data_IF_829049858993
#
_entry.id   IF_829049858993
#
_cell.length_a   1.000
_cell.length_b   1.000
_cell.length_c   1.000
_cell.angle_alpha   90.00
_cell.angle_beta   90.00
_cell.angle_gamma   90.00
#
_symmetry.space_group_name_H-M   'P 1'
#
loop_
_entity.id
_entity.type
_entity.pdbx_description
1 polymer ?
#
# COMPACT_ATOMS: atom_id res chain seq x y z
N UNK A 1 21.12 -46.97 -31.74
CA UNK A 1 21.17 -47.38 -30.54
C UNK A 1 20.94 -46.36 -29.28
N UNK A 2 20.16 -46.83 -27.74
CA UNK A 2 19.73 -46.35 -26.93
C UNK A 2 20.25 -44.75 -26.85
N UNK A 3 21.30 -44.82 -26.63
CA UNK A 3 22.59 -43.38 -26.35
C UNK A 3 22.34 -42.59 -27.38
N UNK A 4 22.46 -42.89 -28.96
CA UNK A 4 21.85 -42.17 -29.67
C UNK A 4 20.99 -41.88 -29.69
N UNK A 5 19.51 -42.42 -29.51
CA UNK A 5 18.47 -41.56 -29.24
C UNK A 5 18.03 -40.89 -28.24
N UNK A 6 19.20 -40.91 -26.77
CA UNK A 6 19.28 -39.91 -25.55
C UNK A 6 20.09 -38.53 -26.11
N UNK A 7 21.10 -38.78 -27.05
CA UNK A 7 21.86 -37.78 -27.55
C UNK A 7 21.18 -36.97 -28.73
N UNK A 8 20.32 -37.35 -29.58
CA UNK A 8 19.51 -36.62 -30.48
C UNK A 8 18.49 -35.97 -29.59
N UNK A 9 17.63 -36.35 -28.79
CA UNK A 9 17.08 -36.10 -28.13
C UNK A 9 17.41 -34.39 -27.11
N UNK A 10 18.66 -34.79 -26.09
CA UNK A 10 19.15 -33.62 -26.34
C UNK A 10 19.25 -32.75 -27.02
N UNK A 11 19.83 -32.95 -28.48
CA UNK A 11 19.98 -31.79 -29.48
C UNK A 11 18.75 -30.80 -29.48
N UNK A 12 17.72 -31.87 -29.87
CA UNK A 12 16.39 -31.19 -29.68
C UNK A 12 15.99 -30.31 -28.59
N UNK A 13 16.14 -30.45 -27.51
CA UNK A 13 16.15 -29.88 -26.26
C UNK A 13 16.91 -28.38 -26.63
N UNK A 14 17.95 -28.53 -27.09
CA UNK A 14 19.32 -27.13 -26.03
C UNK A 14 18.63 -25.94 -26.48
N UNK A 15 17.59 -25.54 -27.45
CA UNK A 15 17.25 -24.18 -27.58
C UNK A 15 16.10 -23.98 -27.02
N UNK A 16 15.73 -25.02 -26.17
CA UNK A 16 14.21 -24.96 -25.22
C UNK A 16 14.00 -23.53 -24.49
N UNK A 17 13.31 -22.87 -24.70
CA UNK A 17 13.16 -21.56 -23.24
C UNK A 17 11.84 -22.40 -22.27
N UNK A 18 11.89 -23.49 -22.39
CA UNK A 18 10.49 -24.08 -21.30
C UNK A 18 11.45 -24.61 -20.81
N UNK A 19 12.09 -23.72 -19.30
CA UNK A 19 13.20 -24.17 -18.48
C UNK A 19 13.06 -25.01 -17.15
N UNK A 20 11.66 -25.17 -16.62
CA UNK A 20 11.67 -26.46 -15.89
C UNK A 20 11.16 -27.32 -16.51
N UNK A 21 10.40 -27.68 -17.51
CA UNK A 21 10.13 -29.04 -18.18
C UNK A 21 11.47 -29.56 -18.99
N UNK A 22 12.15 -28.65 -19.65
CA UNK A 22 13.26 -29.35 -20.00
C UNK A 22 14.46 -29.04 -19.39
N UNK A 23 14.82 -28.67 -18.08
CA UNK A 23 15.85 -29.24 -17.18
C UNK A 23 15.20 -30.41 -16.58
N UNK A 24 13.96 -31.18 -16.30
CA UNK A 24 13.40 -31.81 -15.80
C UNK A 24 13.49 -32.97 -16.48
N UNK A 25 13.76 -32.52 -17.76
CA UNK A 25 14.04 -33.70 -18.99
C UNK A 25 14.95 -34.19 -19.05
N UNK A 26 16.24 -32.96 -19.54
CA UNK A 26 17.91 -33.47 -19.34
C UNK A 26 18.28 -34.10 -18.22
N UNK A 27 17.48 -33.96 -16.70
CA UNK A 27 17.45 -34.77 -15.81
C UNK A 27 17.02 -36.48 -15.80
N UNK A 28 16.35 -36.69 -16.86
CA UNK A 28 15.91 -38.17 -16.67
C UNK A 28 16.37 -38.29 -17.98
N UNK A 29 16.82 -37.85 -18.86
CA UNK A 29 17.95 -38.23 -20.01
C UNK A 29 19.09 -38.95 -19.59
N UNK A 30 19.59 -38.18 -18.66
CA UNK A 30 20.88 -38.33 -17.71
C UNK A 30 21.11 -39.48 -17.16
N UNK A 31 19.84 -39.61 -16.74
CA UNK A 31 19.44 -41.13 -15.96
C UNK A 31 19.74 -42.21 -16.95
N UNK A 32 19.29 -41.77 -17.87
CA UNK A 32 18.76 -42.96 -18.96
C UNK A 32 20.16 -43.20 -19.66
N UNK A 33 20.95 -42.13 -19.96
CA UNK A 33 21.92 -42.54 -20.45
C UNK A 33 23.01 -43.48 -19.49
N UNK A 34 22.88 -42.80 -18.18
CA UNK A 34 23.93 -43.83 -17.37
C UNK A 34 22.94 -45.37 -16.97
N UNK A 35 22.17 -45.76 -17.58
CA UNK A 35 21.54 -47.06 -17.74
C UNK A 35 21.38 -47.66 -19.18
N UNK A 36 21.75 -47.13 -20.04
CA UNK A 36 22.16 -47.34 -21.60
C UNK A 36 22.57 -48.76 -21.82
N UNK A 37 23.74 -49.15 -20.69
CA UNK A 37 25.01 -49.78 -21.24
C UNK A 37 26.02 -49.58 -21.47
N UNK A 38 27.45 -50.21 -22.10
CA UNK A 38 28.60 -49.76 -22.83
C UNK A 38 28.55 -49.60 -23.83
N UNK A 39 28.99 -49.02 -24.70
CA UNK A 39 29.33 -48.53 -26.65
C UNK A 39 30.55 -48.79 -26.23
N UNK A 40 30.88 -49.08 -27.95
CA UNK A 40 32.00 -49.26 -28.31
C UNK A 40 32.95 -47.31 -27.85
N UNK A 41 33.71 -47.58 -26.97
CA UNK A 41 34.32 -46.30 -26.76
C UNK A 41 34.28 -45.24 -27.14
N UNK A 42 34.69 -45.11 -28.99
CA UNK A 42 35.11 -44.58 -29.65
C UNK A 42 33.33 -43.76 -29.69
N UNK A 43 32.60 -44.68 -30.14
CA UNK A 43 31.08 -44.04 -30.12
C UNK A 43 30.40 -43.76 -28.97
N UNK A 44 31.05 -44.05 -27.98
CA UNK A 44 30.33 -43.90 -26.56
C UNK A 44 30.67 -41.92 -26.21
N UNK A 45 32.28 -41.68 -26.91
CA UNK A 45 32.52 -40.73 -26.30
C UNK A 45 31.96 -39.56 -27.20
N UNK A 46 31.70 -39.98 -28.56
CA UNK A 46 30.96 -38.98 -29.57
C UNK A 46 29.79 -38.55 -28.87
N UNK A 47 29.35 -39.78 -29.03
CA UNK A 47 27.66 -39.42 -28.56
C UNK A 47 27.23 -38.59 -26.80
N UNK A 48 28.85 -38.97 -26.12
CA UNK A 48 28.53 -38.16 -25.04
C UNK A 48 28.94 -36.66 -25.25
N UNK A 49 30.03 -36.31 -26.08
CA UNK A 49 30.24 -34.93 -26.43
C UNK A 49 29.29 -34.18 -26.83
N UNK A 50 28.14 -35.14 -27.93
CA UNK A 50 26.92 -34.32 -28.48
C UNK A 50 26.05 -34.27 -27.48
N UNK A 51 25.81 -35.43 -26.16
CA UNK A 51 24.57 -34.89 -25.52
C UNK A 51 25.34 -33.54 -24.51
N UNK A 52 26.81 -33.88 -23.87
CA UNK A 52 27.05 -33.07 -23.01
C UNK A 52 27.25 -31.53 -24.03
N UNK A 53 27.11 -31.80 -25.26
CA UNK A 53 27.23 -29.86 -25.53
C UNK A 53 25.95 -29.10 -26.15
N UNK A 54 24.57 -30.62 -25.99
CA UNK A 54 23.50 -30.17 -26.38
C UNK A 54 23.16 -29.67 -24.67
N UNK A 55 23.37 -30.12 -23.80
CA UNK A 55 23.14 -29.50 -22.46
C UNK A 55 23.74 -28.61 -21.82
N UNK A 56 24.91 -28.60 -22.37
CA UNK A 56 25.88 -27.25 -21.85
C UNK A 56 25.06 -26.06 -22.77
N UNK A 57 24.76 -26.00 -23.96
CA UNK A 57 23.79 -24.82 -24.16
C UNK A 57 22.82 -24.33 -23.88
N UNK A 58 22.32 -25.75 -23.29
CA UNK A 58 20.50 -25.39 -22.78
C UNK A 58 20.83 -24.61 -21.46
N UNK A 59 21.66 -24.64 -20.93
CA UNK A 59 22.03 -24.36 -19.35
C UNK A 59 22.77 -23.08 -19.37
N UNK A 60 23.49 -22.88 -20.37
CA UNK A 60 24.18 -21.65 -20.46
C UNK A 60 23.01 -20.51 -21.01
N UNK A 61 22.00 -20.86 -21.63
CA UNK A 61 21.04 -19.77 -22.41
C UNK A 61 20.09 -19.71 -20.85
N UNK A 62 19.86 -20.88 -20.43
CA UNK A 62 19.07 -20.64 -18.97
C UNK A 62 19.24 -19.97 -18.36
N UNK A 63 20.79 -19.84 -17.89
CA UNK A 63 21.60 -18.79 -17.02
C UNK A 63 21.94 -17.52 -17.27
N UNK A 64 22.40 -17.47 -18.79
CA UNK A 64 21.93 -16.13 -19.27
C UNK A 64 20.60 -15.04 -18.74
N UNK A 65 19.38 -16.21 -19.38
CA UNK A 65 18.23 -15.83 -19.36
C UNK A 65 17.79 -15.19 -17.69
N UNK A 66 18.21 -16.07 -16.54
CA UNK A 66 18.35 -15.89 -15.72
C UNK A 66 19.01 -14.34 -14.37
N UNK A 67 19.96 -14.38 -15.00
CA UNK A 67 20.97 -13.24 -15.19
C UNK A 67 20.44 -11.87 -15.40
N UNK A 68 19.80 -11.99 -16.80
CA UNK A 68 19.25 -11.10 -17.30
C UNK A 68 18.52 -10.45 -17.03
N UNK A 69 17.22 -11.37 -16.05
CA UNK A 69 16.27 -10.90 -14.83
C UNK A 69 16.49 -10.60 -13.68
N UNK A 70 17.54 -11.18 -13.25
CA UNK A 70 18.10 -10.40 -12.08
C UNK A 70 18.89 -8.82 -11.92
N UNK A 71 19.21 -8.73 -13.32
CA UNK A 71 19.81 -7.53 -13.41
C UNK A 71 18.61 -5.98 -13.88
N UNK A 72 17.69 -6.53 -14.34
CA UNK A 72 16.23 -5.89 -14.89
C UNK A 72 15.62 -5.78 -13.15
N UNK A 73 16.09 -6.83 -12.35
CA UNK A 73 15.17 -6.47 -10.74
C UNK A 73 16.07 -5.84 -10.02
N UNK A 74 17.11 -5.47 -10.39
CA UNK A 74 18.13 -4.91 -9.37
C UNK A 74 18.14 -3.28 -9.90
N UNK A 75 17.91 -2.93 -11.62
CA UNK A 75 17.81 -1.81 -11.71
C UNK A 75 16.28 -1.06 -11.45
N UNK A 76 14.88 -2.24 -11.18
CA UNK A 76 13.49 -2.18 -10.91
C UNK A 76 13.83 -1.28 -9.57
N UNK A 77 14.79 -2.03 -8.42
CA UNK A 77 15.11 -1.86 -6.95
C UNK A 77 15.04 -0.16 -7.15
N UNK A 78 16.29 -0.06 -7.71
CA UNK A 78 17.31 1.61 -7.76
C UNK A 78 16.48 2.47 -8.12
N UNK A 79 15.26 2.03 -8.87
CA UNK A 79 14.21 3.02 -9.46
C UNK A 79 13.05 3.33 -8.33
N UNK A 80 13.06 1.94 -7.11
CA UNK A 80 11.98 1.90 -6.12
C UNK A 80 13.01 2.82 -5.12
N UNK A 81 13.78 2.49 -4.47
CA UNK A 81 14.60 3.56 -3.92
C UNK A 81 14.44 4.82 -3.50
N UNK A 82 14.78 5.65 -5.11
CA UNK A 82 14.43 7.10 -5.18
C UNK A 82 12.96 7.40 -5.28
N UNK A 83 11.97 6.54 -5.70
CA UNK A 83 10.18 6.79 -5.22
C UNK A 83 10.72 6.68 -4.00
N UNK A 84 10.77 5.66 -3.10
CA UNK A 84 11.31 5.57 -1.75
C UNK A 84 11.63 7.28 -0.94
N UNK A 85 12.73 7.34 -1.22
CA UNK A 85 13.38 8.65 -0.41
C UNK A 85 12.05 10.03 -0.86
N UNK A 86 11.45 9.88 -2.31
CA UNK A 86 10.18 11.00 -2.62
C UNK A 86 9.32 10.95 -1.67
N UNK A 87 8.85 9.92 -1.50
CA UNK A 87 7.71 9.34 -0.99
C UNK A 87 8.12 9.76 0.75
N UNK A 88 9.27 9.55 1.38
CA UNK A 88 9.97 9.90 2.56
C UNK A 88 9.61 11.45 2.59
N UNK A 89 10.16 12.19 1.93
CA UNK A 89 10.31 13.70 1.83
C UNK A 89 8.50 14.45 1.63
N UNK A 90 7.50 13.48 1.51
CA UNK A 90 6.16 13.92 1.82
C UNK A 90 5.75 13.63 3.57
N UNK A 91 6.80 13.79 4.35
CA UNK A 91 6.93 13.20 5.75
C UNK A 91 7.65 14.60 6.68
N UNK A 92 7.09 15.36 7.54
CA UNK A 92 5.94 14.99 8.12
C UNK A 92 5.06 15.88 7.08
N UNK A 93 3.62 15.72 7.10
CA UNK A 93 2.40 16.22 6.32
C UNK A 93 1.88 16.95 7.10
N UNK A 94 2.75 18.23 6.14
CA UNK A 94 1.73 19.74 6.19
C UNK A 94 0.98 20.05 4.78
N UNK A 95 0.84 19.76 4.12
CA UNK A 95 -0.80 19.69 2.93
C UNK A 95 -0.96 18.74 2.28
N UNK A 96 -2.23 18.00 3.17
CA UNK A 96 -2.33 16.35 2.91
C UNK A 96 -2.89 16.37 1.36
N UNK A 97 -3.85 17.35 0.89
CA UNK A 97 -4.17 17.16 -0.47
C UNK A 97 -2.75 17.19 -1.19
N UNK A 98 -1.68 17.75 -1.46
CA UNK A 98 -0.76 17.84 -2.21
C UNK A 98 0.16 16.67 -2.08
N UNK A 99 0.04 16.25 -0.58
CA UNK A 99 1.10 14.87 -0.41
C UNK A 99 0.15 13.77 -0.89
N UNK A 100 -1.14 13.54 -1.04
CA UNK A 100 -1.98 12.85 -1.52
C UNK A 100 -2.08 12.33 -2.78
N UNK A 101 -1.93 13.23 -3.35
CA UNK A 101 -1.28 14.01 -5.33
C UNK A 101 -0.40 13.16 -5.34
N UNK A 102 1.34 14.06 -4.39
CA UNK A 102 2.10 13.56 -4.93
C UNK A 102 2.50 11.89 -4.43
N UNK A 103 1.61 11.34 -3.53
CA UNK A 103 1.78 9.70 -3.30
C UNK A 103 1.21 9.20 -4.47
N UNK A 104 0.18 9.15 -4.86
CA UNK A 104 -0.62 8.48 -5.77
C UNK A 104 0.63 8.60 -7.00
N UNK A 105 1.20 9.05 -7.33
CA UNK A 105 2.01 9.84 -8.83
C UNK A 105 3.40 8.79 -8.58
N UNK A 106 3.60 8.84 -7.18
CA UNK A 106 4.79 7.70 -6.87
C UNK A 106 4.06 6.34 -6.97
N UNK A 107 2.93 6.06 -6.28
CA UNK A 107 2.27 4.66 -6.61
C UNK A 107 2.29 4.31 -7.84
N UNK A 108 1.70 4.84 -8.76
CA UNK A 108 1.85 4.51 -10.10
C UNK A 108 3.30 4.23 -10.88
N UNK A 109 4.04 5.32 -10.21
CA UNK A 109 5.61 4.84 -11.14
C UNK A 109 6.18 3.62 -10.48
N UNK A 110 5.95 3.51 -9.20
CA UNK A 110 6.09 2.32 -7.87
C UNK A 110 5.78 1.08 -8.87
N UNK A 111 4.23 0.78 -9.04
CA UNK A 111 3.82 -0.38 -9.70
C UNK A 111 4.23 -0.14 -11.06
N UNK A 112 5.09 0.80 -12.07
CA UNK A 112 4.91 0.53 -13.41
C UNK A 112 6.61 0.20 -13.55
N UNK A 113 7.46 0.45 -11.73
CA UNK A 113 8.86 -0.27 -11.90
C UNK A 113 8.86 -2.01 -11.99
N UNK A 114 7.91 -2.41 -11.65
CA UNK A 114 7.66 -3.82 -11.96
C UNK A 114 8.73 -4.37 -10.64
N UNK A 115 9.28 -5.87 -10.83
CA UNK A 115 9.63 -6.67 -9.94
C UNK A 115 10.98 -6.53 -9.71
N UNK A 116 11.05 -6.58 -7.61
CA UNK A 116 12.46 -6.49 -7.43
C UNK A 116 13.07 -7.77 -7.07
N UNK A 117 14.44 -7.72 -6.32
CA UNK A 117 15.15 -8.82 -6.28
C UNK A 117 14.45 -9.06 -4.44
N UNK A 118 13.75 -10.61 -4.23
CA UNK A 118 13.34 -11.52 -3.37
C UNK A 118 13.64 -10.65 -1.84
N UNK A 119 15.11 -10.70 -2.19
CA UNK A 119 15.52 -10.20 -0.33
C UNK A 119 15.34 -9.02 0.07
N UNK A 120 15.42 -7.49 -0.96
CA UNK A 120 14.84 -6.23 -1.04
C UNK A 120 13.13 -6.10 -1.40
N UNK A 121 11.97 -6.99 -1.85
CA UNK A 121 11.08 -6.72 -1.82
C UNK A 121 10.66 -6.54 -0.08
N UNK A 122 10.79 -7.25 0.89
CA UNK A 122 10.40 -6.94 2.34
C UNK A 122 10.50 -5.60 2.60
N UNK A 123 11.39 -4.96 2.49
CA UNK A 123 12.29 -3.73 3.11
C UNK A 123 11.61 -2.74 2.28
N UNK A 124 11.44 -2.61 0.64
CA UNK A 124 11.05 -1.83 0.06
C UNK A 124 9.19 -1.75 0.00
N UNK A 125 8.78 -2.47 0.25
CA UNK A 125 7.23 -2.67 0.34
C UNK A 125 6.61 -2.23 1.93
N UNK A 126 7.77 -2.18 2.81
CA UNK A 126 7.45 -2.04 4.28
C UNK A 126 8.03 -0.36 4.42
N UNK A 127 8.40 0.62 3.99
CA UNK A 127 8.98 1.51 3.84
C UNK A 127 7.94 2.70 2.60
N UNK A 128 7.89 1.72 1.95
CA UNK A 128 6.45 2.44 1.36
C UNK A 128 5.13 2.77 2.13
N UNK A 129 4.45 1.29 2.63
CA UNK A 129 3.75 1.11 3.37
C UNK A 129 3.22 1.57 4.49
N UNK A 130 4.67 2.24 5.11
CA UNK A 130 4.88 3.54 6.46
C UNK A 130 4.24 4.73 5.98
N UNK A 131 5.05 5.32 5.11
CA UNK A 131 4.77 6.46 4.68
C UNK A 131 2.93 6.93 4.36
N UNK A 132 2.40 5.84 3.28
CA UNK A 132 0.99 5.35 3.12
C UNK A 132 -0.05 5.36 4.33
N UNK A 133 0.47 4.64 5.52
CA UNK A 133 0.33 4.76 6.58
C UNK A 133 0.07 5.75 7.60
N UNK A 134 0.84 6.69 7.44
CA UNK A 134 1.53 8.10 7.83
C UNK A 134 0.41 9.10 7.30
N UNK A 135 0.33 8.74 6.16
CA UNK A 135 -0.53 9.89 4.84
C UNK A 135 -1.91 9.42 5.85
N UNK A 136 -2.52 8.57 5.53
CA UNK A 136 -3.97 7.83 5.91
C UNK A 136 -3.98 8.42 7.42
N UNK A 137 -2.81 8.26 8.25
CA UNK A 137 -3.58 8.54 9.56
C UNK A 137 -3.75 10.22 10.20
N UNK A 138 -3.23 11.17 8.74
CA UNK A 138 -3.63 12.14 8.90
C UNK A 138 -4.51 12.67 8.70
N UNK A 139 -5.09 12.09 7.26
CA UNK A 139 -6.62 12.27 6.94
C UNK A 139 -8.06 11.80 7.79
N UNK A 140 -7.52 10.43 8.21
CA UNK A 140 -8.31 10.06 9.30
C UNK A 140 -8.54 11.31 10.49
N UNK A 141 -7.64 11.37 11.32
CA UNK A 141 -7.37 12.43 12.06
C UNK A 141 -8.16 14.15 11.63
N UNK A 142 -7.40 14.17 10.70
CA UNK A 142 -8.39 15.58 10.09
C UNK A 142 -10.15 15.04 9.81
N UNK A 143 -10.31 14.44 8.99
CA UNK A 143 -11.81 13.79 9.06
C UNK A 143 -12.56 13.69 10.77
N UNK A 144 -11.76 13.08 11.68
CA UNK A 144 -12.36 12.65 12.70
C UNK A 144 -12.53 14.30 13.44
N UNK A 145 -11.62 15.25 13.18
CA UNK A 145 -12.35 16.53 13.59
C UNK A 145 -13.25 17.69 13.04
N UNK A 146 -13.15 17.03 12.11
CA UNK A 146 -14.05 18.05 11.01
C UNK A 146 -15.55 16.89 11.11
N UNK A 147 -15.72 15.71 12.00
CA UNK A 147 -16.99 14.95 11.72
C UNK A 147 -18.07 15.74 11.83
N UNK A 148 -18.75 15.23 10.58
CA UNK A 148 -20.49 16.00 10.49
C UNK A 148 -21.37 15.81 11.38
N UNK A 149 -21.48 14.56 11.75
CA UNK A 149 -22.15 14.25 13.01
C UNK A 149 -21.73 15.05 14.10
N UNK A 150 -20.64 15.37 14.81
CA UNK A 150 -20.06 16.02 15.53
C UNK A 150 -20.61 17.68 15.70
N UNK A 151 -20.38 18.23 14.11
CA UNK A 151 -20.84 19.18 13.94
C UNK A 151 -22.57 19.65 14.26
N UNK A 152 -22.80 18.91 13.22
CA UNK A 152 -24.34 18.63 13.58
C UNK A 152 -25.16 18.44 14.89
N UNK A 153 -24.48 17.52 15.76
CA UNK A 153 -24.86 17.73 17.15
C UNK A 153 -24.63 18.87 18.29
N UNK A 154 -23.74 19.60 17.73
CA UNK A 154 -22.83 20.91 18.33
C UNK A 154 -23.82 21.89 17.84
N UNK A 155 -24.39 22.04 16.63
CA UNK A 155 -25.46 23.05 16.02
C UNK A 155 -26.75 22.67 16.54
N UNK A 156 -27.45 20.98 16.64
CA UNK A 156 -28.67 21.31 17.35
C UNK A 156 -28.80 21.23 18.06
N UNK A 157 -27.47 21.04 19.31
CA UNK A 157 -27.97 21.97 20.64
C UNK A 157 -27.47 23.32 21.04
N UNK A 158 -26.76 23.97 19.75
CA UNK A 158 -27.17 25.65 20.11
C UNK A 158 -28.35 25.86 19.98
N UNK A 159 -29.13 25.36 18.89
CA UNK A 159 -30.17 25.85 18.73
C UNK A 159 -31.13 25.63 19.65
N UNK A 160 -30.91 24.15 20.55
CA UNK A 160 -32.16 24.38 21.90
C UNK A 160 -31.53 25.33 22.29
N UNK A 161 -30.74 25.39 23.03
CA UNK A 161 -29.89 26.61 23.82
C UNK A 161 -30.46 27.91 23.78
N UNK A 162 -30.34 28.04 22.17
CA UNK A 162 -31.30 29.50 21.80
C UNK A 162 -32.50 29.80 21.91
N UNK A 163 -33.22 28.59 21.56
CA UNK A 163 -34.68 28.28 21.60
C UNK A 163 -35.21 28.44 23.13
N UNK A 164 -34.60 28.14 24.14
CA UNK A 164 -34.47 28.02 25.52
C UNK A 164 -34.48 29.03 26.30
N UNK A 165 -33.77 30.22 25.92
CA UNK A 165 -33.08 31.80 26.22
C UNK A 165 -33.55 32.31 25.74
N UNK A 166 -34.60 32.12 24.40
CA UNK A 166 -35.97 32.69 24.50
C UNK A 166 -36.70 33.10 25.19
N UNK A 167 -37.31 31.79 24.87
CA UNK A 167 -38.37 31.19 25.74
C UNK A 167 -38.16 31.97 27.19
N UNK A 168 -37.58 31.86 28.16
CA UNK A 168 -36.61 32.27 29.12
C UNK A 168 -36.80 33.92 29.30
N UNK A 169 -36.21 34.42 28.19
CA UNK A 169 -36.54 36.28 27.98
C UNK A 169 -37.88 36.62 27.57
N UNK A 170 -39.03 35.89 27.20
CA UNK A 170 -40.63 35.95 26.71
C UNK A 170 -40.86 36.18 28.17
N UNK A 171 -40.67 35.13 28.88
CA UNK A 171 -41.43 34.84 30.67
C UNK A 171 -40.62 36.22 31.75
N UNK A 172 -39.61 36.17 31.21
CA UNK A 172 -38.97 37.16 31.71
C UNK A 172 -39.73 38.87 32.18
N UNK A 173 -39.98 39.11 30.50
CA UNK A 173 -40.74 40.18 30.37
C UNK A 173 -42.16 40.22 30.79
N UNK A 174 -42.92 39.10 30.89
CA UNK A 174 -44.17 39.06 31.49
C UNK A 174 -44.14 39.06 33.02
N UNK A 175 -43.41 38.86 33.53
CA UNK A 175 -42.90 38.58 34.69
C UNK A 175 -42.42 39.95 35.16
N UNK A 176 -41.96 40.92 34.51
CA UNK A 176 -41.44 42.14 35.01
C UNK A 176 -42.58 43.17 34.79
N UNK A 177 -43.34 42.52 33.74
CA UNK A 177 -44.89 43.72 33.48
C UNK A 177 -45.96 43.05 34.75
N UNK A 178 -45.64 41.92 35.09
CA UNK A 178 -46.37 41.28 36.47
C UNK A 178 -46.16 42.14 37.38
N UNK A 179 -45.21 42.54 38.13
CA UNK A 179 -44.12 43.35 39.00
C UNK A 179 -43.98 41.96 39.77
N UNK A 180 -43.95 40.56 39.45
CA UNK A 180 -43.45 39.74 40.46
C UNK A 180 -41.57 39.36 40.34
N UNK A 181 -41.28 40.18 41.30
CA UNK A 181 -39.36 40.15 41.86
C UNK A 181 -39.21 38.95 42.08
N UNK A 182 -39.55 37.66 42.56
CA UNK A 182 -38.77 37.08 42.73
C UNK A 182 -38.91 35.75 41.61
N UNK A 183 -40.00 36.12 40.92
CA UNK A 183 -39.81 35.17 39.87
C UNK A 183 -38.72 35.79 38.49
N UNK A 184 -38.77 36.97 38.53
CA UNK A 184 -37.60 38.15 37.80
C UNK A 184 -36.40 37.42 38.32
N UNK A 185 -36.14 37.34 39.43
CA UNK A 185 -34.77 37.34 39.60
C UNK A 185 -34.47 35.61 39.13
N UNK A 186 -35.37 34.80 40.07
CA UNK A 186 -35.45 32.88 39.21
C UNK A 186 -34.58 32.67 37.95
N UNK A 187 -35.54 33.86 36.67
CA UNK A 187 -35.55 33.86 35.44
C UNK A 187 -34.34 34.23 35.10
N UNK A 188 -33.71 35.53 35.90
CA UNK A 188 -32.30 36.04 35.25
C UNK A 188 -31.51 35.25 35.33
N UNK A 189 -31.24 34.26 36.92
CA UNK A 189 -30.36 33.55 37.16
C UNK A 189 -30.50 32.26 36.30
N UNK A 190 -31.54 31.69 35.35
CA UNK A 190 -31.26 30.44 34.50
C UNK A 190 -30.82 30.99 33.00
N UNK A 191 -31.31 32.48 32.59
CA UNK A 191 -30.82 32.93 31.77
C UNK A 191 -28.84 32.93 31.70
N UNK A 192 -28.87 33.79 32.63
CA UNK A 192 -27.43 33.32 32.92
C UNK A 192 -26.67 32.20 32.84
N UNK A 193 -26.98 31.05 33.25
CA UNK A 193 -26.89 30.14 32.85
C UNK A 193 -26.79 29.46 31.79
N UNK A 194 -27.86 29.50 30.88
CA UNK A 194 -28.15 29.12 29.46
C UNK A 194 -27.15 29.79 28.73
N UNK A 195 -26.88 31.19 28.97
CA UNK A 195 -26.25 31.65 28.00
C UNK A 195 -24.58 31.32 28.15
N UNK A 196 -24.46 30.93 29.17
CA UNK A 196 -22.92 30.45 29.78
C UNK A 196 -22.84 29.15 28.75
N UNK A 197 -23.98 28.43 29.05
CA UNK A 197 -23.93 27.00 28.63
C UNK A 197 -24.14 27.33 27.15
N UNK A 198 -24.90 28.29 25.99
CA UNK A 198 -24.68 28.27 24.78
C UNK A 198 -22.78 28.93 24.12
N UNK A 199 -22.44 29.74 25.30
CA UNK A 199 -21.36 30.16 24.64
C UNK A 199 -20.11 28.94 24.47
N UNK A 200 -20.33 28.47 25.73
CA UNK A 200 -19.32 26.51 25.86
C UNK A 200 -20.22 25.67 24.10
N UNK A 201 -21.10 25.80 24.12
CA UNK A 201 -21.84 25.21 22.84
C UNK A 201 -21.22 25.45 21.30
N UNK A 202 -20.95 27.17 21.33
CA UNK A 202 -20.79 27.75 20.02
C UNK A 202 -19.45 27.72 20.14
N UNK A 203 -18.43 27.54 20.72
CA UNK A 203 -16.77 27.17 21.34
C UNK A 203 -16.63 26.04 20.69
N UNK A 204 -17.61 24.80 21.29
CA UNK A 204 -16.99 23.16 20.89
C UNK A 204 -17.83 22.95 19.45
N UNK A 205 -18.83 24.05 18.68
CA UNK A 205 -19.10 24.15 17.35
C UNK A 205 -17.75 24.62 16.23
N UNK A 206 -17.25 25.32 16.53
CA UNK A 206 -16.21 26.04 15.95
C UNK A 206 -14.76 25.34 15.81
N UNK A 207 -15.10 24.31 17.14
CA UNK A 207 -13.86 23.72 17.02
C UNK A 207 -13.75 22.24 16.36
N UNK A 208 -14.92 21.52 16.26
CA UNK A 208 -14.90 20.92 14.85
C UNK A 208 -16.01 21.24 13.47
N UNK A 209 -15.37 22.39 13.31
CA UNK A 209 -15.80 23.24 11.90
C UNK A 209 -14.95 23.68 11.18
N UNK A 210 -13.58 23.53 12.01
CA UNK A 210 -12.04 24.06 11.08
C UNK A 210 -11.47 23.46 10.92
#
# INVERSE_FOLDING_TARGET
>A
MIKERLAAEAESLAESTDWGVTAGRYRDLMRDWKAAGPAPREVDDALWKRFRGAQDTFFESRDASNAQLDQEFAANAEVKEQLLVQAEALLPVTDLDAAKRAFRDIADKWDAAGKVPRERMKDLEGRIRKVEQTIRGVEDDQWTKSDPEKSARADDMVAKLQKAIDDIESDLAKAQDAGNATKVKELEANLASRRTFLEMALRASQEFSG
#
